data_IF_041298521719
#
_entry.id   IF_041298521719
#
_cell.length_a   1.000
_cell.length_b   1.000
_cell.length_c   1.000
_cell.angle_alpha   90.00
_cell.angle_beta   90.00
_cell.angle_gamma   90.00
#
_symmetry.space_group_name_H-M   'P 1'
#
loop_
_entity.id
_entity.type
_entity.pdbx_description
1 polymer ?
#
# COMPACT_ATOMS: atom_id res chain seq x y z
N UNK A 1 48.21 -35.79 15.51
CA UNK A 1 47.20 -34.75 15.34
C UNK A 1 46.04 -34.72 15.06
N UNK A 2 45.86 -36.54 14.25
CA UNK A 2 44.82 -36.76 13.21
C UNK A 2 43.26 -36.64 14.13
N UNK A 3 43.65 -38.06 15.17
CA UNK A 3 42.21 -38.41 16.11
C UNK A 3 41.71 -37.24 16.72
N UNK A 4 42.45 -36.78 17.08
CA UNK A 4 41.21 -35.58 17.88
C UNK A 4 41.04 -34.09 17.09
N UNK A 5 41.36 -34.00 15.69
CA UNK A 5 40.53 -33.33 14.93
C UNK A 5 39.38 -34.44 14.17
N UNK A 6 38.99 -36.13 13.80
CA UNK A 6 38.36 -36.43 13.91
C UNK A 6 37.25 -36.81 14.73
N UNK A 7 37.29 -36.39 16.36
CA UNK A 7 36.80 -36.67 17.08
C UNK A 7 35.65 -35.06 16.96
N UNK A 8 37.08 -33.96 16.59
CA UNK A 8 35.44 -32.61 15.97
C UNK A 8 34.60 -32.58 15.31
N UNK A 9 35.28 -33.10 14.16
CA UNK A 9 34.60 -33.17 12.95
C UNK A 9 32.97 -33.88 13.06
N UNK A 10 33.18 -34.94 13.81
CA UNK A 10 32.05 -36.01 14.14
C UNK A 10 31.64 -35.22 15.34
N UNK A 11 31.94 -34.57 16.20
CA UNK A 11 30.79 -33.95 17.35
C UNK A 11 29.79 -32.23 16.36
N UNK A 12 30.79 -32.11 15.24
CA UNK A 12 30.50 -31.01 14.03
C UNK A 12 28.85 -31.13 13.33
N UNK A 13 28.66 -32.73 12.76
CA UNK A 13 28.11 -33.15 12.31
C UNK A 13 26.80 -33.35 12.96
N UNK A 14 27.36 -34.05 14.50
CA UNK A 14 25.60 -34.52 15.65
C UNK A 14 25.13 -33.32 15.54
N UNK A 15 25.69 -32.02 15.95
CA UNK A 15 25.49 -30.85 16.71
C UNK A 15 24.74 -30.14 15.17
N UNK A 16 24.91 -30.71 13.79
CA UNK A 16 24.14 -29.99 12.44
C UNK A 16 23.08 -30.76 12.18
N UNK A 17 23.00 -32.21 12.66
CA UNK A 17 21.42 -33.10 12.23
C UNK A 17 21.11 -32.46 13.86
N UNK A 18 20.96 -31.80 14.94
CA UNK A 18 20.06 -31.48 16.01
C UNK A 18 19.47 -29.95 15.54
N UNK A 19 20.44 -29.12 14.85
CA UNK A 19 19.15 -28.07 14.01
C UNK A 19 18.61 -28.22 13.04
N UNK A 20 18.65 -29.31 11.93
CA UNK A 20 17.39 -29.25 11.25
C UNK A 20 16.48 -29.35 11.87
N UNK A 21 15.50 -28.56 12.56
CA UNK A 21 14.15 -28.66 12.70
C UNK A 21 13.25 -28.43 10.67
N UNK A 22 12.81 -29.57 10.94
CA UNK A 22 11.60 -29.80 9.88
C UNK A 22 10.79 -28.25 10.23
N UNK A 23 10.76 -26.86 9.19
CA UNK A 23 10.00 -26.53 9.00
C UNK A 23 8.38 -26.58 8.49
N UNK A 24 7.50 -27.35 9.83
CA UNK A 24 6.44 -27.72 8.97
C UNK A 24 5.55 -26.59 8.34
N UNK A 25 5.09 -25.71 7.13
CA UNK A 25 4.78 -25.06 6.62
C UNK A 25 3.37 -25.80 7.37
N UNK A 26 2.77 -25.00 8.34
CA UNK A 26 1.38 -25.04 8.74
C UNK A 26 0.27 -25.09 7.16
N UNK A 27 -0.41 -25.91 7.12
CA UNK A 27 -1.94 -26.04 5.82
C UNK A 27 -2.70 -25.18 6.19
N UNK A 28 -2.52 -24.14 7.54
CA UNK A 28 -3.21 -23.54 7.69
C UNK A 28 -3.61 -22.57 6.15
N UNK A 29 -5.10 -22.43 6.07
CA UNK A 29 -5.69 -21.60 4.94
C UNK A 29 -5.47 -20.21 5.22
N UNK A 30 -4.85 -18.99 4.38
CA UNK A 30 -4.83 -17.83 4.81
C UNK A 30 -6.13 -17.43 5.36
N UNK A 31 -5.60 -16.80 6.66
CA UNK A 31 -6.81 -16.46 7.19
C UNK A 31 -7.91 -15.01 6.77
N UNK A 32 -9.22 -15.00 7.17
CA UNK A 32 -9.45 -14.33 6.13
C UNK A 32 -9.62 -12.61 6.23
N UNK A 33 -9.65 -11.45 5.12
CA UNK A 33 -9.09 -10.37 5.14
C UNK A 33 -9.72 -9.88 5.80
N UNK A 34 -11.10 -9.94 6.23
CA UNK A 34 -11.97 -9.30 7.41
C UNK A 34 -11.55 -9.74 9.01
N UNK A 35 -10.58 -10.66 9.04
CA UNK A 35 -10.35 -10.89 10.29
C UNK A 35 -8.56 -10.04 10.70
N UNK A 36 -7.93 -10.51 9.23
CA UNK A 36 -6.58 -9.80 9.70
C UNK A 36 -6.60 -8.58 9.61
N UNK A 37 -7.33 -7.53 8.56
CA UNK A 37 -7.29 -6.35 8.37
C UNK A 37 -7.39 -5.30 9.76
N UNK A 38 -8.92 -5.63 10.54
CA UNK A 38 -9.15 -5.01 11.94
C UNK A 38 -7.93 -5.12 12.68
N UNK A 39 -7.31 -6.69 12.70
CA UNK A 39 -6.31 -7.13 13.74
C UNK A 39 -5.67 -5.79 13.85
N UNK A 40 -4.70 -5.45 12.74
CA UNK A 40 -3.79 -4.39 12.53
C UNK A 40 -4.67 -3.01 12.20
N UNK A 41 -5.62 -3.01 12.79
CA UNK A 41 -6.30 -1.12 12.73
C UNK A 41 -6.99 -0.60 11.85
N UNK A 42 -7.39 -1.42 10.47
CA UNK A 42 -8.26 -1.07 9.59
C UNK A 42 -9.49 -0.95 9.67
N UNK A 43 -10.32 -0.44 9.26
CA UNK A 43 -12.12 -0.38 9.88
C UNK A 43 -12.50 0.02 8.22
N UNK A 44 -13.89 0.69 8.34
CA UNK A 44 -14.52 0.75 6.98
C UNK A 44 -13.69 2.40 6.44
N UNK A 45 -13.48 2.76 5.34
CA UNK A 45 -13.43 3.67 4.45
C UNK A 45 -13.83 4.79 5.31
N UNK A 46 -15.31 4.82 5.09
CA UNK A 46 -16.32 6.10 5.71
C UNK A 46 -15.51 6.15 7.08
N UNK A 47 -15.64 5.44 8.00
CA UNK A 47 -15.31 5.50 9.19
C UNK A 47 -13.63 6.20 9.39
N UNK A 48 -12.52 5.81 8.58
CA UNK A 48 -11.31 6.05 8.11
C UNK A 48 -10.94 7.92 7.97
N UNK A 49 -11.82 8.19 6.88
CA UNK A 49 -11.68 9.73 6.31
C UNK A 49 -11.99 10.11 7.21
N UNK A 50 -13.57 9.97 7.96
CA UNK A 50 -14.52 10.62 8.99
C UNK A 50 -13.23 11.31 10.39
N UNK A 51 -12.32 10.13 10.65
CA UNK A 51 -11.55 10.59 11.89
C UNK A 51 -10.14 11.69 10.98
N UNK A 52 -9.77 11.07 9.92
CA UNK A 52 -9.15 12.22 9.38
C UNK A 52 -8.97 13.53 9.11
N UNK A 53 -10.28 13.34 8.44
CA UNK A 53 -11.26 14.85 8.43
C UNK A 53 -11.05 15.84 9.56
N UNK A 54 -11.59 14.44 10.58
CA UNK A 54 -11.81 15.43 11.86
C UNK A 54 -10.09 15.85 12.62
N UNK A 55 -9.20 14.83 12.66
CA UNK A 55 -7.76 15.45 12.55
C UNK A 55 -7.37 16.91 12.59
N UNK A 56 -7.39 17.02 11.18
CA UNK A 56 -6.96 17.98 10.55
C UNK A 56 -8.21 19.36 10.26
N UNK A 57 -9.33 19.22 10.57
CA UNK A 57 -10.45 20.25 10.65
C UNK A 57 -10.29 20.52 9.02
N UNK A 58 -10.21 19.46 7.88
CA UNK A 58 -10.11 19.57 6.80
C UNK A 58 -10.95 18.81 6.14
N UNK A 59 -11.98 18.67 4.90
CA UNK A 59 -12.76 17.87 4.32
C UNK A 59 -11.67 17.32 3.30
N UNK A 60 -12.00 16.13 3.03
CA UNK A 60 -11.25 15.33 1.89
C UNK A 60 -11.32 14.55 0.77
N UNK A 61 -11.07 15.02 -0.29
CA UNK A 61 -12.01 14.46 -1.54
C UNK A 61 -10.94 13.34 -2.09
N UNK A 62 -11.54 12.10 -2.63
CA UNK A 62 -11.42 11.36 -3.08
C UNK A 62 -11.62 11.36 -4.84
N UNK A 63 -10.49 10.25 -5.83
CA UNK A 63 -11.42 10.28 -7.19
C UNK A 63 -12.11 9.21 -6.87
N UNK A 64 -13.57 9.53 -8.16
CA UNK A 64 -14.79 9.20 -7.98
C UNK A 64 -14.21 7.52 -9.10
N UNK A 65 -13.50 7.67 -9.59
CA UNK A 65 -12.95 6.50 -10.55
C UNK A 65 -12.08 5.43 -9.77
N UNK A 66 -12.27 4.41 -9.63
CA UNK A 66 -11.02 3.34 -9.05
C UNK A 66 -10.41 2.25 -10.56
N UNK A 67 -9.89 1.57 -10.53
CA UNK A 67 -9.37 0.65 -11.64
C UNK A 67 -10.36 0.07 -11.94
N UNK A 68 -10.26 -0.32 -13.29
CA UNK A 68 -11.34 -1.25 -13.92
C UNK A 68 -11.07 -2.74 -13.73
N UNK A 69 -10.53 -2.99 -12.18
CA UNK A 69 -10.63 -4.72 -11.88
C UNK A 69 -11.56 -4.67 -10.90
N UNK A 70 -11.55 -6.16 -10.52
CA UNK A 70 -12.88 -6.13 -9.13
C UNK A 70 -11.97 -6.44 -7.94
N UNK A 71 -12.62 -5.46 -6.97
CA UNK A 71 -12.16 -5.64 -5.70
C UNK A 71 -13.39 -6.65 -4.93
N UNK A 72 -12.79 -7.29 -3.58
CA UNK A 72 -13.68 -8.07 -2.70
C UNK A 72 -14.35 -7.42 -1.34
N UNK A 73 -12.75 -6.69 -1.06
CA UNK A 73 -12.90 -5.81 0.25
C UNK A 73 -12.53 -4.39 0.19
N UNK A 74 -12.65 -3.31 0.85
CA UNK A 74 -12.63 -2.10 1.10
C UNK A 74 -12.53 -1.69 2.59
N UNK A 75 -10.86 -1.45 2.96
CA UNK A 75 -10.32 -1.62 4.51
C UNK A 75 -9.86 0.74 4.16
N UNK A 76 -10.22 1.37 5.46
CA UNK A 76 -9.79 2.19 5.61
C UNK A 76 -9.18 2.34 6.48
N UNK A 77 -7.87 2.94 7.05
CA UNK A 77 -7.00 3.26 8.27
C UNK A 77 -6.21 4.59 8.17
N UNK A 78 -6.67 5.20 9.51
CA UNK A 78 -5.93 6.92 9.63
C UNK A 78 -4.67 5.99 10.57
N UNK A 79 -3.39 6.41 10.24
CA UNK A 79 -2.14 6.42 11.14
C UNK A 79 -2.19 8.06 12.08
N UNK A 80 -2.21 7.88 12.89
CA UNK A 80 -2.42 8.86 13.76
C UNK A 80 -1.02 8.96 15.03
N UNK A 81 -0.01 8.72 14.62
CA UNK A 81 1.56 8.15 15.34
C UNK A 81 1.64 9.58 15.83
N UNK A 82 2.68 9.91 16.97
CA UNK A 82 2.92 10.90 17.85
C UNK A 82 3.26 12.15 16.67
N UNK A 83 2.67 13.03 16.84
CA UNK A 83 3.02 13.99 15.85
C UNK A 83 2.34 14.11 14.27
N UNK A 84 2.02 15.16 14.14
CA UNK A 84 1.14 14.78 12.86
C UNK A 84 2.10 14.96 11.13
N UNK A 85 3.68 14.42 11.50
CA UNK A 85 4.50 14.10 10.38
C UNK A 85 4.14 12.94 9.70
N UNK A 86 3.70 12.09 10.50
CA UNK A 86 3.73 10.50 10.04
C UNK A 86 2.29 10.53 9.82
N UNK A 87 1.14 11.32 9.97
CA UNK A 87 -0.20 11.29 9.81
C UNK A 87 -0.22 11.29 8.81
N UNK A 88 -1.73 9.77 8.57
CA UNK A 88 -1.99 9.56 6.97
C UNK A 88 -2.94 8.56 6.75
N UNK A 89 -3.88 8.95 6.11
CA UNK A 89 -4.66 7.95 5.44
C UNK A 89 -4.25 6.83 5.07
N UNK A 90 -4.84 5.65 4.81
CA UNK A 90 -4.38 4.60 4.36
C UNK A 90 -5.68 3.95 3.95
N UNK A 91 -5.94 3.74 2.35
CA UNK A 91 -7.28 3.24 1.58
C UNK A 91 -6.56 1.59 0.60
N UNK A 92 -7.31 1.06 1.38
CA UNK A 92 -6.62 -0.74 0.69
C UNK A 92 -8.19 -1.15 -0.29
N UNK A 93 -7.90 -1.46 -1.57
CA UNK A 93 -9.27 -2.25 -2.31
C UNK A 93 -8.63 -3.48 -2.90
N UNK A 94 -8.75 -4.38 -2.12
CA UNK A 94 -8.21 -5.91 -2.49
C UNK A 94 -9.04 -7.18 -2.59
N UNK A 95 -8.61 -7.96 -3.39
CA UNK A 95 -9.25 -9.07 -3.83
C UNK A 95 -9.05 -10.52 -3.04
N UNK A 96 -9.51 -11.26 -2.25
CA UNK A 96 -8.94 -12.34 -2.14
C UNK A 96 -9.13 -13.55 -3.18
N UNK A 97 -9.75 -13.32 -4.19
CA UNK A 97 -10.38 -14.34 -5.47
C UNK A 97 -8.49 -13.80 -6.61
N UNK A 98 -8.38 -12.63 -6.57
CA UNK A 98 -6.56 -12.67 -7.27
C UNK A 98 -5.97 -11.62 -6.54
N UNK A 99 -4.74 -11.95 -6.05
CA UNK A 99 -3.99 -11.10 -4.90
C UNK A 99 -2.94 -10.18 -5.99
N UNK A 100 -3.14 -10.26 -7.16
CA UNK A 100 -2.79 -9.14 -8.27
C UNK A 100 -3.49 -8.02 -8.01
N UNK A 101 -5.14 -8.19 -7.65
CA UNK A 101 -5.81 -7.06 -7.67
C UNK A 101 -5.64 -6.05 -6.21
N UNK A 102 -4.95 -5.30 -6.03
CA UNK A 102 -4.44 -4.54 -5.23
C UNK A 102 -4.09 -3.13 -5.49
N UNK A 103 -4.85 -2.52 -4.64
CA UNK A 103 -5.29 -1.25 -5.17
C UNK A 103 -4.58 -0.17 -3.90
N UNK A 104 -4.37 1.14 -3.67
CA UNK A 104 -4.28 1.84 -2.46
C UNK A 104 -4.00 3.15 -2.77
N UNK A 105 -4.93 3.73 -1.70
CA UNK A 105 -4.68 5.18 -2.13
C UNK A 105 -4.13 6.05 -0.47
N UNK A 106 -2.59 6.75 -0.57
CA UNK A 106 -2.31 6.92 0.65
C UNK A 106 -2.39 8.58 0.77
N UNK A 107 -3.07 9.22 1.57
CA UNK A 107 -3.21 10.46 1.79
C UNK A 107 -2.33 11.32 3.00
N UNK A 108 -1.91 12.24 2.75
CA UNK A 108 -0.73 12.68 3.80
C UNK A 108 -1.13 14.33 3.71
N UNK A 109 -0.62 15.25 4.75
CA UNK A 109 -0.59 17.09 4.52
C UNK A 109 0.38 17.01 3.26
N UNK A 110 0.39 17.80 2.91
CA UNK A 110 2.01 18.12 1.47
C UNK A 110 2.79 18.79 1.98
N UNK A 111 2.53 19.99 3.62
CA UNK A 111 3.81 20.15 4.11
C UNK A 111 5.12 18.91 4.27
N UNK A 112 4.17 17.54 4.88
CA UNK A 112 5.27 16.33 4.89
C UNK A 112 5.33 15.10 3.96
N UNK A 113 5.18 15.74 2.77
CA UNK A 113 5.14 15.10 1.41
C UNK A 113 6.33 14.00 1.74
N UNK A 114 6.08 13.26 0.75
CA UNK A 114 7.22 12.13 0.48
C UNK A 114 7.97 12.59 -0.89
N UNK A 115 8.80 12.48 -0.64
CA UNK A 115 10.05 13.06 -1.93
C UNK A 115 10.18 11.62 -2.62
N UNK A 116 9.48 11.48 -3.93
CA UNK A 116 9.94 10.13 -4.85
C UNK A 116 10.25 10.44 -5.90
N UNK A 117 10.93 9.60 -6.68
CA UNK A 117 11.76 10.09 -7.80
C UNK A 117 11.10 9.79 -9.36
N UNK A 118 10.60 10.71 -9.69
CA UNK A 118 10.24 10.58 -10.88
C UNK A 118 10.69 9.73 -11.98
N UNK A 119 9.86 8.59 -12.72
CA UNK A 119 10.45 8.16 -13.83
C UNK A 119 9.42 8.37 -15.03
N UNK A 120 8.31 8.77 -14.58
CA UNK A 120 7.98 10.13 -15.65
C UNK A 120 7.31 10.87 -15.19
N UNK A 121 6.32 12.35 -15.73
CA UNK A 121 5.68 13.39 -15.13
C UNK A 121 4.13 14.05 -16.20
N UNK A 122 3.51 13.41 -15.73
CA UNK A 122 2.10 13.81 -16.17
C UNK A 122 1.49 15.08 -16.04
N UNK A 123 0.83 15.62 -16.62
CA UNK A 123 -0.05 17.22 -16.60
C UNK A 123 -1.34 16.88 -16.32
N UNK A 124 -1.72 17.02 -15.47
CA UNK A 124 -3.28 16.55 -14.83
C UNK A 124 -4.42 17.82 -15.10
N UNK A 125 -5.44 17.68 -15.40
CA UNK A 125 -6.53 18.66 -15.46
C UNK A 125 -6.83 19.67 -15.19
N UNK A 126 -6.55 19.92 -13.88
CA UNK A 126 -6.19 21.03 -13.27
C UNK A 126 -4.85 21.70 -13.03
N UNK A 127 -3.96 20.97 -13.73
CA UNK A 127 -2.48 21.97 -13.92
C UNK A 127 -1.81 21.40 -13.12
N UNK A 128 -2.13 20.71 -12.34
CA UNK A 128 -0.88 20.04 -10.96
C UNK A 128 0.11 18.96 -12.05
N UNK A 129 0.86 18.65 -11.59
CA UNK A 129 2.27 17.74 -11.97
C UNK A 129 2.17 16.49 -11.34
N UNK A 130 1.65 15.08 -11.72
CA UNK A 130 1.66 14.15 -11.13
C UNK A 130 2.88 13.40 -11.62
N UNK A 131 3.58 12.95 -10.75
CA UNK A 131 4.58 11.85 -10.83
C UNK A 131 3.94 10.47 -11.17
N UNK A 132 5.08 9.80 -12.38
CA UNK A 132 5.02 8.48 -12.12
C UNK A 132 6.53 7.70 -11.93
N UNK A 133 5.94 6.48 -10.75
CA UNK A 133 7.30 5.90 -10.24
C UNK A 133 6.79 4.26 -9.74
N UNK A 134 7.28 3.34 -9.72
CA UNK A 134 7.13 2.32 -8.79
C UNK A 134 8.14 1.96 -7.70
N UNK A 135 7.34 1.32 -6.55
CA UNK A 135 8.36 1.18 -5.73
C UNK A 135 7.81 -0.22 -5.14
N UNK A 136 8.61 -1.09 -4.79
CA UNK A 136 8.01 -2.62 -3.77
C UNK A 136 6.95 -3.60 -4.62
N UNK A 137 6.92 -3.23 -5.98
CA UNK A 137 5.78 -4.00 -6.74
C UNK A 137 4.65 -3.56 -7.11
N UNK A 138 4.72 -1.95 -6.83
CA UNK A 138 3.69 -1.36 -7.13
C UNK A 138 3.96 -0.32 -8.05
N UNK A 139 3.49 -0.15 -8.88
CA UNK A 139 2.97 1.34 -10.20
C UNK A 139 2.75 2.37 -9.09
N UNK A 140 3.07 3.85 -9.26
CA UNK A 140 2.84 4.65 -8.11
C UNK A 140 2.35 5.82 -8.69
N UNK A 141 1.22 6.59 -8.74
CA UNK A 141 1.25 7.98 -9.51
C UNK A 141 0.30 9.23 -8.26
N UNK A 142 1.76 9.94 -8.31
CA UNK A 142 2.03 10.80 -7.43
C UNK A 142 1.75 12.67 -7.45
N UNK A 143 0.89 12.93 -6.63
CA UNK A 143 0.35 14.04 -6.91
C UNK A 143 -0.03 15.04 -5.81
N UNK A 144 -0.30 16.38 -5.68
CA UNK A 144 -0.47 17.57 -5.10
C UNK A 144 -1.71 17.76 -5.43
N UNK A 145 -3.15 17.57 -4.31
CA UNK A 145 -4.18 18.78 -4.69
C UNK A 145 -4.41 18.96 -3.20
N UNK A 146 -5.29 20.28 -2.82
CA UNK A 146 -6.20 20.96 -1.70
C UNK A 146 -5.24 20.38 -0.45
N UNK A 147 -3.88 20.74 -0.37
CA UNK A 147 -3.06 20.86 0.48
C UNK A 147 -2.73 19.29 1.03
N UNK A 148 -3.26 18.27 0.20
CA UNK A 148 -2.79 16.92 0.15
C UNK A 148 -1.64 16.37 -0.52
N UNK A 149 -0.72 15.37 -0.45
CA UNK A 149 -0.46 14.39 -1.53
C UNK A 149 -1.14 13.35 -1.10
N UNK A 150 -1.49 13.21 -2.73
CA UNK A 150 -1.95 11.40 -2.78
C UNK A 150 -0.80 10.79 -3.65
N UNK A 151 -0.81 9.48 -3.10
CA UNK A 151 -0.35 8.23 -3.31
C UNK A 151 -1.10 7.21 -4.04
N UNK A 152 -1.41 6.91 -5.22
CA UNK A 152 -1.95 5.66 -5.52
C UNK A 152 -1.11 4.88 -5.84
N UNK A 153 -1.90 3.48 -5.88
CA UNK A 153 -0.64 2.77 -5.93
C UNK A 153 -1.26 1.43 -6.37
N UNK A 154 -1.03 0.74 -7.66
CA UNK A 154 -1.84 0.03 -7.93
C UNK A 154 -0.55 -1.50 -8.31
N UNK A 155 -1.04 -2.58 -8.07
CA UNK A 155 -0.09 -4.02 -8.39
C UNK A 155 0.53 -3.94 -9.48
N UNK A 156 1.91 -4.07 -9.95
CA UNK A 156 2.28 -3.94 -11.08
C UNK A 156 1.64 -4.96 -12.16
N UNK A 157 1.30 -6.00 -11.74
CA UNK A 157 1.21 -7.44 -12.29
C UNK A 157 -0.01 -7.09 -13.27
N UNK A 158 -0.89 -6.04 -12.69
CA UNK A 158 -2.27 -5.54 -13.40
C UNK A 158 -1.96 -4.66 -14.59
N UNK A 159 -0.77 -4.16 -15.05
CA UNK A 159 -0.16 -2.89 -16.03
C UNK A 159 -1.01 -2.89 -17.09
N UNK A 160 -1.13 -4.59 -17.52
CA UNK A 160 -2.28 -4.63 -18.99
C UNK A 160 -2.87 -4.07 -18.62
N UNK A 161 -3.91 -4.34 -17.78
CA UNK A 161 -5.35 -4.22 -17.56
C UNK A 161 -5.43 -2.04 -16.98
N UNK A 162 -4.56 -2.49 -16.30
CA UNK A 162 -4.51 -0.30 -15.59
C UNK A 162 -3.31 0.20 -15.84
N UNK A 163 -3.45 0.44 -17.38
CA UNK A 163 -1.91 0.66 -17.50
C UNK A 163 -2.30 2.81 -17.36
N UNK A 164 -1.05 2.88 -17.44
CA UNK A 164 -1.28 4.28 -16.53
C UNK A 164 -1.56 5.47 -17.09
N UNK A 165 -2.14 5.79 -18.06
CA UNK A 165 -3.32 6.40 -19.20
C UNK A 165 -4.78 6.30 -17.91
N UNK A 166 -4.95 5.22 -17.78
CA UNK A 166 -6.20 4.80 -16.92
C UNK A 166 -6.01 5.26 -15.31
N UNK A 167 -4.77 5.35 -15.23
CA UNK A 167 -4.31 5.47 -13.93
C UNK A 167 -4.50 7.20 -13.61
N UNK A 168 -4.04 7.99 -14.95
CA UNK A 168 -3.88 9.55 -14.65
C UNK A 168 -5.05 9.81 -14.87
N UNK A 169 -6.08 8.95 -16.01
CA UNK A 169 -8.00 9.18 -15.54
C UNK A 169 -8.45 9.24 -14.22
N UNK A 170 -7.90 8.18 -13.37
CA UNK A 170 -8.55 8.06 -11.76
C UNK A 170 -7.89 9.27 -11.23
N UNK A 171 -6.81 9.84 -11.29
CA UNK A 171 -6.17 11.11 -10.85
C UNK A 171 -7.10 12.48 -11.02
N UNK A 172 -7.49 12.50 -12.07
CA UNK A 172 -7.94 13.55 -13.00
C UNK A 172 -9.66 13.32 -12.51
N UNK A 173 -10.33 12.15 -11.79
CA UNK A 173 -12.09 11.71 -11.73
C UNK A 173 -11.94 12.48 -10.19
N UNK A 174 -11.48 13.33 -9.60
CA UNK A 174 -12.19 14.17 -8.62
C UNK A 174 -13.24 14.80 -8.84
N UNK A 175 -14.37 15.03 -7.97
CA UNK A 175 -15.72 16.18 -7.69
C UNK A 175 -14.79 17.08 -8.02
N UNK A 176 -15.12 18.19 -9.53
CA UNK A 176 -14.82 19.43 -9.38
C UNK A 176 -16.03 20.19 -8.64
N UNK A 177 -15.54 21.40 -8.40
CA UNK A 177 -16.45 22.61 -7.53
C UNK A 177 -16.95 23.17 -8.88
N UNK A 178 -18.28 22.81 -9.26
CA UNK A 178 -18.68 23.58 -10.16
C UNK A 178 -18.90 24.80 -9.97
N UNK A 179 -17.80 26.34 -10.58
CA UNK A 179 -18.48 27.17 -10.71
C UNK A 179 -19.74 27.57 -10.74
#
# INVERSE_FOLDING_TARGET
MHKKFFHLFILSIILFWIHSGTANASNDKPRPLEEIYPEIGYKTVEESVKEFEHHFNQDLKLPLRVPPIDFTHHFGRFNDLEGEINDSLEIELISDMSAEHHYKINVRPAKYKIPLKAKNVFKLKNGNDAIYTDVSGFNLLVFERDGWQYILSIDKRVSNRVPTDVFVEIANSFADQGE
#
